data_IF_598596586921
#
_entry.id   IF_598596586921
#
_cell.length_a   1.000
_cell.length_b   1.000
_cell.length_c   1.000
_cell.angle_alpha   90.00
_cell.angle_beta   90.00
_cell.angle_gamma   90.00
#
_symmetry.space_group_name_H-M   'P 1'
#
loop_
_entity.id
_entity.type
_entity.pdbx_description
1 polymer ?
#
# COMPACT_ATOMS: atom_id res chain seq x y z
N UNK A 1 8.31 -27.36 8.20
CA UNK A 1 7.25 -26.29 8.36
C UNK A 1 8.32 -24.85 8.68
N UNK A 2 9.11 -23.99 8.13
CA UNK A 2 9.52 -23.33 8.86
C UNK A 2 8.76 -21.54 8.38
N UNK A 3 8.41 -21.39 9.90
CA UNK A 3 7.51 -19.89 10.04
C UNK A 3 8.84 -18.51 10.08
N UNK A 4 8.37 -17.46 9.02
CA UNK A 4 9.26 -16.55 8.88
C UNK A 4 7.89 -15.17 9.11
N UNK A 5 9.01 -14.77 10.45
CA UNK A 5 7.91 -13.42 11.09
C UNK A 5 8.42 -12.31 10.66
N UNK A 6 7.65 -11.57 9.87
CA UNK A 6 8.14 -10.43 9.34
C UNK A 6 7.89 -9.06 10.06
N UNK A 7 8.43 -8.77 11.45
CA UNK A 7 8.36 -7.73 12.07
C UNK A 7 8.25 -6.35 10.91
N UNK A 8 7.57 -5.46 11.67
CA UNK A 8 7.62 -4.00 11.56
C UNK A 8 7.15 -3.81 10.51
N UNK A 9 6.68 -5.07 9.53
CA UNK A 9 5.96 -4.44 7.74
C UNK A 9 5.27 -2.95 7.80
N UNK A 10 6.20 -2.44 6.97
CA UNK A 10 5.40 -1.33 6.39
C UNK A 10 4.39 -1.26 5.74
N UNK A 11 2.98 -0.38 6.47
CA UNK A 11 1.63 -0.63 6.32
C UNK A 11 0.71 -1.74 7.10
N UNK A 12 1.41 -2.67 8.00
CA UNK A 12 1.02 -3.49 9.17
C UNK A 12 0.24 -4.25 8.15
N UNK A 13 -0.24 -5.67 8.79
CA UNK A 13 -0.72 -7.00 8.26
C UNK A 13 -1.57 -7.15 7.41
N UNK A 14 -2.67 -5.71 7.98
CA UNK A 14 -3.57 -5.48 6.52
C UNK A 14 -3.16 -5.02 5.01
N UNK A 15 -1.83 -4.45 5.27
CA UNK A 15 -1.26 -4.09 3.80
C UNK A 15 -0.87 -5.51 3.20
N UNK A 16 0.00 -6.13 4.19
CA UNK A 16 0.40 -7.57 3.90
C UNK A 16 -0.81 -8.50 3.17
N UNK A 17 -1.47 -8.22 4.21
CA UNK A 17 -2.84 -8.98 3.56
C UNK A 17 -3.09 -8.71 2.27
N UNK A 18 -3.34 -7.47 1.35
CA UNK A 18 -3.91 -6.66 0.24
C UNK A 18 -2.88 -7.05 -0.52
N UNK A 19 -1.42 -6.91 -0.62
CA UNK A 19 -0.44 -7.63 -1.29
C UNK A 19 -0.46 -9.17 -1.55
N UNK A 20 -0.58 -9.57 -0.74
CA UNK A 20 -0.97 -11.55 -0.88
C UNK A 20 -2.25 -11.79 -1.78
N UNK A 21 -3.49 -11.00 -1.43
CA UNK A 21 -4.68 -11.00 -2.39
C UNK A 21 -4.37 -10.56 -3.60
N UNK A 22 -3.37 -9.75 -3.95
CA UNK A 22 -3.06 -9.68 -5.51
C UNK A 22 -2.24 -10.64 -6.14
N UNK A 23 -1.14 -11.23 -5.42
CA UNK A 23 -0.35 -12.28 -5.90
C UNK A 23 -1.46 -13.26 -6.15
N UNK A 24 -2.46 -13.73 -5.56
CA UNK A 24 -3.07 -14.80 -5.59
C UNK A 24 -4.38 -14.04 -6.82
N UNK A 25 -4.78 -13.32 -7.28
CA UNK A 25 -5.38 -12.61 -7.83
C UNK A 25 -7.14 -13.01 -7.32
N UNK A 26 -6.64 -12.55 -5.99
CA UNK A 26 -7.93 -13.06 -5.06
C UNK A 26 -8.76 -10.91 -5.38
N UNK A 27 -9.84 -10.88 -5.67
CA UNK A 27 -10.07 -9.75 -6.01
C UNK A 27 -10.26 -8.43 -4.50
N UNK A 28 -9.60 -7.63 -4.36
CA UNK A 28 -9.85 -6.50 -3.01
C UNK A 28 -9.67 -4.80 -4.14
N UNK A 29 -10.33 -4.09 -3.11
CA UNK A 29 -10.71 -3.01 -3.19
C UNK A 29 -10.07 -2.00 -3.21
N UNK A 30 -9.04 -1.12 -4.53
CA UNK A 30 -7.77 -0.33 -3.64
C UNK A 30 -8.54 1.19 -4.05
N UNK A 31 -8.20 1.80 -2.70
CA UNK A 31 -8.79 3.27 -2.38
C UNK A 31 -8.38 4.13 -1.25
N UNK A 32 -9.20 5.12 -0.98
CA UNK A 32 -7.77 6.56 -0.15
C UNK A 32 -7.78 6.19 1.05
N UNK A 33 -8.16 5.24 1.53
CA UNK A 33 -8.08 4.23 2.99
C UNK A 33 -6.47 3.72 2.81
N UNK A 34 -6.54 2.86 2.10
CA UNK A 34 -5.11 1.54 1.84
C UNK A 34 -4.07 1.51 0.78
N UNK A 35 -4.59 2.50 0.13
CA UNK A 35 -3.37 2.83 -1.40
C UNK A 35 -1.97 3.37 -0.53
N UNK A 36 -2.02 3.87 0.00
CA UNK A 36 -0.39 4.72 0.86
C UNK A 36 0.68 3.31 1.41
N UNK A 37 -0.47 2.86 2.32
CA UNK A 37 0.29 1.47 2.68
C UNK A 37 0.12 0.70 1.65
N UNK A 38 -0.64 0.28 0.69
CA UNK A 38 -0.64 -1.03 -0.44
C UNK A 38 0.84 -0.44 -0.71
N UNK A 39 1.02 1.39 -1.72
CA UNK A 39 2.35 1.08 -2.45
C UNK A 39 3.69 1.11 -1.12
N UNK A 40 3.41 1.26 0.03
CA UNK A 40 4.32 1.01 0.79
C UNK A 40 5.00 -0.09 1.21
N UNK A 41 3.84 -1.09 0.85
CA UNK A 41 3.87 -2.72 1.24
C UNK A 41 4.59 -3.24 -0.22
N UNK A 42 3.97 -2.71 -1.17
CA UNK A 42 4.42 -3.19 -2.22
C UNK A 42 5.98 -2.61 -2.79
N UNK A 43 6.29 -1.43 -2.24
CA UNK A 43 7.98 -1.44 -2.40
C UNK A 43 8.81 -2.44 -1.51
N UNK A 44 8.56 -2.61 -0.62
CA UNK A 44 8.66 -2.95 0.55
C UNK A 44 9.18 -4.62 0.42
N UNK A 45 7.91 -5.56 -0.51
CA UNK A 45 8.25 -6.88 -1.11
C UNK A 45 8.85 -6.64 -2.46
N UNK A 46 9.41 -5.43 -2.78
CA UNK A 46 10.24 -5.44 -4.43
C UNK A 46 8.77 -6.22 -5.33
N UNK A 47 7.43 -5.68 -5.65
CA UNK A 47 6.74 -6.29 -6.23
C UNK A 47 6.28 -4.73 -7.38
N UNK A 48 7.51 -5.16 -8.14
CA UNK A 48 8.00 -4.53 -9.11
C UNK A 48 7.77 -4.97 -10.72
N UNK A 49 7.60 -4.46 -12.19
CA UNK A 49 7.60 -4.26 -13.30
C UNK A 49 8.48 -5.51 -13.37
N UNK A 50 9.78 -5.73 -12.99
CA UNK A 50 10.87 -6.51 -13.17
C UNK A 50 10.39 -7.84 -12.96
N UNK A 51 9.46 -8.05 -12.15
CA UNK A 51 8.50 -9.57 -12.29
C UNK A 51 7.46 -9.79 -12.82
N UNK A 52 6.80 -9.29 -13.22
CA UNK A 52 5.15 -8.87 -14.44
C UNK A 52 4.94 -7.84 -15.00
N UNK A 53 3.89 -7.43 -15.70
CA UNK A 53 3.60 -6.68 -16.05
C UNK A 53 2.61 -6.02 -14.96
N UNK A 54 2.27 -4.59 -15.12
CA UNK A 54 1.47 -4.47 -14.51
C UNK A 54 1.50 -4.75 -12.68
N UNK A 55 2.37 -5.05 -12.34
CA UNK A 55 2.71 -5.43 -10.51
C UNK A 55 2.45 -4.35 -9.93
N UNK A 56 2.21 -4.49 -8.65
CA UNK A 56 1.41 -3.96 -7.56
C UNK A 56 2.50 -2.51 -7.04
N UNK A 57 3.17 -2.27 -7.33
CA UNK A 57 4.09 -0.83 -7.40
C UNK A 57 3.44 -0.02 -8.39
N UNK A 58 3.60 -0.49 -9.77
CA UNK A 58 3.27 0.06 -11.04
C UNK A 58 1.79 0.37 -10.73
N UNK A 59 0.65 -0.21 -10.45
CA UNK A 59 -0.70 -0.35 -10.17
C UNK A 59 -0.95 0.82 -9.05
N UNK A 60 -0.01 0.83 -8.00
CA UNK A 60 -0.22 1.57 -7.28
C UNK A 60 -0.19 2.76 -7.12
N UNK A 61 1.01 3.17 -8.04
CA UNK A 61 1.83 4.14 -8.61
C UNK A 61 0.84 4.96 -9.29
N UNK A 62 -0.14 4.53 -10.71
CA UNK A 62 -0.73 4.58 -11.51
C UNK A 62 -1.94 5.12 -10.85
N UNK A 63 -2.79 4.61 -9.39
CA UNK A 63 -4.39 4.94 -9.44
C UNK A 63 -3.51 5.99 -8.72
N UNK A 64 -2.29 6.13 -7.68
CA UNK A 64 -2.06 7.76 -7.29
C UNK A 64 -1.67 9.11 -7.99
N UNK A 65 -1.57 8.78 -9.11
CA UNK A 65 -0.84 9.75 -10.49
C UNK A 65 -2.58 9.94 -10.91
N UNK A 66 -2.93 9.08 -11.49
CA UNK A 66 -4.09 9.41 -12.39
C UNK A 66 -5.90 9.56 -11.31
N UNK A 67 -5.74 9.15 -10.39
CA UNK A 67 -6.85 9.05 -9.45
C UNK A 67 -6.53 10.49 -8.52
N UNK A 68 -5.72 9.99 -7.54
CA UNK A 68 -5.62 10.89 -6.24
C UNK A 68 -5.08 12.21 -5.97
N UNK A 69 -3.75 11.79 -7.18
CA UNK A 69 -3.70 13.38 -7.37
C UNK A 69 -4.50 14.70 -8.00
N UNK A 70 -5.13 13.72 -9.03
CA UNK A 70 -6.06 14.70 -9.99
C UNK A 70 -7.17 15.20 -8.97
N UNK A 71 -7.28 14.87 -8.18
CA UNK A 71 -8.67 15.16 -7.42
C UNK A 71 -8.04 15.70 -6.23
N UNK A 72 -8.54 17.20 -6.02
CA UNK A 72 -7.90 17.48 -5.04
C UNK A 72 -8.58 17.26 -3.60
N UNK A 73 -9.86 17.02 -3.32
CA UNK A 73 -10.55 16.09 -2.75
C UNK A 73 -9.80 14.70 -1.95
N UNK A 74 -8.87 14.33 -2.52
CA UNK A 74 -8.67 12.67 -2.46
C UNK A 74 -7.43 12.92 -1.99
N UNK A 75 -6.74 13.59 -2.69
CA UNK A 75 -5.49 14.42 -2.11
C UNK A 75 -5.16 14.80 -0.91
N UNK A 76 -6.08 15.71 -0.42
CA UNK A 76 -5.98 16.28 1.06
C UNK A 76 -6.38 15.21 2.09
N UNK A 77 -7.32 14.14 1.39
CA UNK A 77 -7.67 13.13 2.47
C UNK A 77 -6.85 12.38 2.65
N UNK A 78 -6.35 11.92 1.54
CA UNK A 78 -4.72 10.82 1.46
C UNK A 78 -3.78 11.54 2.57
N UNK A 79 -3.38 12.52 2.12
CA UNK A 79 -2.15 13.43 2.76
C UNK A 79 -3.07 13.32 4.16
N UNK A 80 -3.88 13.86 4.45
CA UNK A 80 -4.43 13.77 5.87
C UNK A 80 -4.20 12.63 6.84
N UNK A 81 -4.30 11.71 6.19
CA UNK A 81 -4.21 10.03 6.48
C UNK A 81 -2.79 9.84 7.02
N UNK A 82 -1.67 10.33 5.95
CA UNK A 82 -0.41 9.87 6.53
C UNK A 82 0.28 11.10 7.57
N UNK A 83 -0.37 11.97 7.92
CA UNK A 83 -0.04 12.59 8.69
C UNK A 83 -0.36 12.04 10.80
N UNK A 84 -1.87 11.63 10.03
CA UNK A 84 -2.34 11.12 11.48
C UNK A 84 -1.90 9.92 11.80
N UNK A 85 -0.80 9.18 10.95
CA UNK A 85 -0.13 7.94 11.69
C UNK A 85 1.31 8.11 12.17
N UNK A 86 1.67 9.17 12.03
CA UNK A 86 2.85 9.63 12.66
C UNK A 86 2.59 9.99 14.09
N UNK A 87 1.61 10.17 14.74
CA UNK A 87 1.04 10.64 15.89
C UNK A 87 1.52 9.52 16.99
N UNK A 88 0.93 8.17 16.17
CA UNK A 88 1.00 6.75 16.63
C UNK A 88 2.29 6.32 17.12
N UNK A 89 3.29 6.56 16.59
CA UNK A 89 4.60 6.25 16.84
C UNK A 89 5.52 6.89 17.85
N UNK A 90 5.20 7.99 17.94
CA UNK A 90 5.49 8.65 18.96
C UNK A 90 5.47 8.73 20.51
N UNK A 91 4.62 7.97 20.46
CA UNK A 91 4.56 6.90 22.10
C UNK A 91 4.44 6.11 22.83
N UNK A 92 5.45 5.19 21.73
CA UNK A 92 5.70 3.75 21.90
C UNK A 92 7.95 3.60 21.84
#
# INVERSE_FOLDING_TARGET
MTVTKIQDFRGGAEAFELAIKFCYNINFEMNTENIVMLRCAAEYLKMTEEHSVGNLVETTEVYLNEVILKTQELMFKVLRKCEARESVYRYN
#
